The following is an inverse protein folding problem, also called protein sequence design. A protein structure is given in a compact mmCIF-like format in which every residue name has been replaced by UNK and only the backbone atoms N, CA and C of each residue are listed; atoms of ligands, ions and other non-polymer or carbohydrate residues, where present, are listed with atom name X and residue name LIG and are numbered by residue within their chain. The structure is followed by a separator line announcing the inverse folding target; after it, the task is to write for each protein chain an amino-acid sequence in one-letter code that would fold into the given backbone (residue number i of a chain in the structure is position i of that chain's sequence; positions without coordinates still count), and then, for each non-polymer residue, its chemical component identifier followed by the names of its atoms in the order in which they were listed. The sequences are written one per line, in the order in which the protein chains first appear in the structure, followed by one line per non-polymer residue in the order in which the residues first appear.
data_IF_105022103599
#
_entry.id   IF_105022103599
#
_cell.length_a   1.000
_cell.length_b   1.000
_cell.length_c   1.000
_cell.angle_alpha   90.00
_cell.angle_beta   90.00
_cell.angle_gamma   90.00
#
_symmetry.space_group_name_H-M   'P 1'
#
loop_
_entity.id
_entity.type
_entity.pdbx_description
1 polymer ?
#
# COMPACT_ATOMS: atom_id res chain seq x y z
N UNK A 1 11.09 8.16 11.23
CA UNK A 1 10.63 9.04 11.91
C UNK A 1 11.27 10.40 10.93
N UNK A 2 10.31 11.49 10.46
CA UNK A 2 10.57 12.78 10.27
C UNK A 2 10.73 14.20 10.92
N UNK A 3 11.71 14.44 11.01
CA UNK A 3 12.16 15.28 11.64
C UNK A 3 12.45 16.98 10.32
N UNK A 4 11.10 18.16 11.22
CA UNK A 4 11.39 19.19 10.34
C UNK A 4 12.25 20.39 11.18
N UNK A 5 12.61 21.13 10.16
CA UNK A 5 13.17 22.11 11.34
C UNK A 5 13.11 23.37 10.75
N UNK A 6 12.53 24.70 11.57
CA UNK A 6 12.38 25.60 11.68
C UNK A 6 13.44 26.87 11.62
N UNK A 7 13.27 27.43 10.84
CA UNK A 7 14.18 28.97 11.11
C UNK A 7 14.22 30.31 10.51
N UNK A 8 14.21 31.15 11.58
CA UNK A 8 13.63 32.52 11.87
C UNK A 8 14.43 33.18 10.47
N UNK A 9 15.03 32.71 9.64
CA UNK A 9 15.52 33.76 8.38
C UNK A 9 14.92 33.84 7.39
N UNK A 10 13.71 33.31 6.99
CA UNK A 10 13.21 33.45 6.02
C UNK A 10 11.41 34.52 7.11
N UNK A 11 11.24 35.97 6.87
CA UNK A 11 10.68 36.86 7.17
C UNK A 11 9.01 36.34 6.18
N UNK A 12 8.37 35.43 7.19
CA UNK A 12 7.18 34.98 6.91
C UNK A 12 5.77 35.93 7.02
N UNK A 13 5.00 35.89 6.48
CA UNK A 13 3.91 36.41 7.36
C UNK A 13 3.00 35.74 8.28
N UNK A 14 2.71 36.04 9.80
CA UNK A 14 2.57 35.11 10.31
C UNK A 14 1.13 34.36 10.22
N UNK A 15 0.99 33.32 10.88
CA UNK A 15 -0.28 32.69 10.26
C UNK A 15 -0.70 32.13 11.39
N UNK A 16 -2.28 33.08 11.79
CA UNK A 16 -2.79 33.17 12.96
C UNK A 16 -3.40 31.89 13.13
N UNK A 17 -4.36 31.30 12.31
CA UNK A 17 -4.81 29.67 12.29
C UNK A 17 -4.54 28.54 11.04
N UNK A 18 -4.51 27.40 11.55
CA UNK A 18 -4.08 25.89 10.31
C UNK A 18 -5.01 26.44 9.23
N UNK A 19 -6.64 27.40 9.28
CA UNK A 19 -7.98 27.36 8.57
C UNK A 19 -7.28 28.21 6.78
N UNK A 20 -6.23 29.00 7.31
CA UNK A 20 -5.76 29.51 6.43
C UNK A 20 -5.16 29.55 5.01
N UNK A 21 -5.57 30.24 4.06
CA UNK A 21 -5.03 29.66 2.63
C UNK A 21 -3.39 29.73 2.35
N UNK A 22 -2.74 30.38 3.39
CA UNK A 22 -1.51 30.62 2.91
C UNK A 22 -0.94 29.11 3.32
N UNK A 23 -1.63 28.11 4.53
CA UNK A 23 -1.31 27.25 5.19
C UNK A 23 -1.13 25.95 4.08
N UNK A 24 -2.44 26.34 3.02
CA UNK A 24 -2.40 25.08 1.76
C UNK A 24 -1.29 24.73 0.94
N UNK A 25 -0.60 25.75 0.96
CA UNK A 25 0.57 25.31 -0.31
C UNK A 25 1.74 24.73 0.40
N UNK A 26 1.85 24.99 1.95
CA UNK A 26 2.65 24.30 2.74
C UNK A 26 2.48 23.18 3.10
N UNK A 27 0.94 22.75 3.56
CA UNK A 27 0.10 21.54 3.93
C UNK A 27 0.48 20.70 2.61
N UNK A 28 0.21 20.81 1.19
CA UNK A 28 0.76 20.47 0.14
C UNK A 28 2.21 19.98 -0.04
N UNK A 29 3.16 21.06 -0.07
CA UNK A 29 4.43 20.73 0.32
C UNK A 29 4.85 19.64 0.89
N UNK A 30 4.49 19.63 2.29
CA UNK A 30 4.84 18.77 3.05
C UNK A 30 4.36 17.72 3.06
N UNK A 31 2.92 17.28 2.82
CA UNK A 31 2.12 15.94 1.85
C UNK A 31 3.20 15.43 1.16
N UNK A 32 3.48 16.47 0.19
CA UNK A 32 4.34 15.26 -0.76
C UNK A 32 5.58 15.04 -0.70
N UNK A 33 6.54 16.29 0.40
CA UNK A 33 7.86 15.34 1.09
C UNK A 33 7.71 14.13 1.52
N UNK A 34 6.96 13.95 2.86
CA UNK A 34 5.94 13.08 3.53
C UNK A 34 5.61 11.79 2.47
N UNK A 35 5.15 11.86 1.22
CA UNK A 35 4.64 10.81 1.01
C UNK A 35 6.04 10.23 0.25
N UNK A 36 6.72 10.97 -0.37
CA UNK A 36 7.52 10.89 -1.01
C UNK A 36 8.65 9.70 -0.05
N UNK A 37 9.27 10.39 0.69
CA UNK A 37 9.92 9.57 1.93
C UNK A 37 9.40 8.40 2.38
N UNK A 38 7.88 8.49 2.72
CA UNK A 38 7.76 7.11 2.99
C UNK A 38 7.85 5.93 1.93
N UNK A 39 7.40 6.42 0.57
CA UNK A 39 7.90 5.83 -0.36
C UNK A 39 9.20 5.18 -0.64
N UNK A 40 9.82 6.22 -0.01
CA UNK A 40 11.14 5.28 -0.15
C UNK A 40 11.88 4.44 0.76
N UNK A 41 10.97 4.96 2.11
CA UNK A 41 11.54 3.76 3.12
C UNK A 41 11.05 2.38 2.68
N UNK A 42 9.55 2.21 2.25
CA UNK A 42 9.12 1.42 1.17
C UNK A 42 10.10 0.44 0.12
N UNK A 43 10.63 1.26 -0.50
CA UNK A 43 11.16 0.49 -1.63
C UNK A 43 13.22 0.61 -0.81
N UNK A 44 13.38 0.58 0.01
CA UNK A 44 14.71 0.46 0.50
C UNK A 44 14.28 -0.55 1.82
N UNK A 45 13.27 -1.17 2.01
CA UNK A 45 13.42 -2.40 2.36
C UNK A 45 14.14 -3.82 2.51
N UNK A 46 14.46 -4.11 3.55
CA UNK A 46 15.39 -5.44 3.71
C UNK A 46 14.71 -6.62 2.67
N UNK A 47 15.87 -6.87 1.94
CA UNK A 47 15.38 -7.79 1.23
C UNK A 47 14.21 -7.92 0.18
N UNK A 48 13.72 -6.77 -0.04
CA UNK A 48 12.41 -6.54 -1.05
C UNK A 48 12.68 -5.93 -2.59
N UNK A 49 11.96 -7.12 -3.07
CA UNK A 49 12.26 -6.99 -5.11
C UNK A 49 11.14 -6.49 -5.39
N UNK A 50 9.98 -6.48 -4.94
CA UNK A 50 9.08 -5.23 -5.61
C UNK A 50 8.31 -4.37 -4.49
N UNK A 51 7.95 -3.08 -5.63
CA UNK A 51 7.09 -2.51 -4.54
C UNK A 51 5.45 -2.37 -5.03
N UNK A 52 5.03 -2.48 -3.87
CA UNK A 52 3.47 -3.16 -3.84
C UNK A 52 2.52 -1.36 -3.52
N UNK A 53 2.10 -1.46 -4.63
CA UNK A 53 0.39 -0.13 -4.43
C UNK A 53 -0.61 -0.72 -3.86
N UNK A 54 -1.44 -0.46 -2.68
CA UNK A 54 -2.88 -1.30 -2.70
C UNK A 54 -3.59 0.02 -2.68
N UNK A 55 -4.50 0.34 -3.58
CA UNK A 55 -5.76 1.32 -3.75
C UNK A 55 -7.03 0.59 -3.41
N UNK A 56 -7.46 1.01 -2.75
CA UNK A 56 -8.73 0.49 -2.12
C UNK A 56 -9.78 1.74 -2.69
N UNK A 57 -10.58 1.84 -3.24
CA UNK A 57 -11.96 2.61 -3.90
C UNK A 57 -13.29 1.99 -3.35
N UNK A 58 -13.83 3.10 -3.40
CA UNK A 58 -15.60 3.10 -3.46
C UNK A 58 -16.16 2.32 -2.30
N UNK A 59 -15.28 2.73 -1.34
CA UNK A 59 -15.16 2.51 0.92
C UNK A 59 -16.65 3.07 0.53
N UNK A 60 -17.46 3.06 1.67
CA UNK A 60 -18.22 3.88 2.90
C UNK A 60 -17.75 4.87 3.74
N UNK A 61 -16.52 4.72 4.03
CA UNK A 61 -15.61 5.64 4.88
C UNK A 61 -14.00 5.74 4.43
N UNK A 62 -13.26 6.67 4.62
CA UNK A 62 -11.80 6.70 4.68
C UNK A 62 -11.40 5.57 5.67
N UNK A 63 -11.89 5.32 6.62
CA UNK A 63 -11.24 4.67 7.81
C UNK A 63 -11.53 3.09 6.90
N UNK A 64 -12.52 2.88 6.89
CA UNK A 64 -12.81 1.22 6.56
C UNK A 64 -11.77 1.08 4.79
N UNK A 65 -12.24 2.17 4.20
CA UNK A 65 -10.66 1.86 3.11
C UNK A 65 -9.41 1.89 3.80
N UNK A 66 -8.86 2.59 4.62
CA UNK A 66 -7.51 2.19 5.00
C UNK A 66 -7.34 1.04 5.78
N UNK A 67 -8.44 0.38 6.68
CA UNK A 67 -8.41 -0.74 7.33
C UNK A 67 -8.33 -2.23 6.57
N UNK A 68 -8.62 -2.07 5.07
CA UNK A 68 -8.67 -3.13 3.74
C UNK A 68 -7.28 -3.01 3.55
N UNK A 69 -6.66 -1.71 2.73
CA UNK A 69 -5.79 -1.64 2.48
C UNK A 69 -4.48 -2.22 3.47
N UNK A 70 -4.71 -1.22 4.73
CA UNK A 70 -3.52 -1.53 5.60
C UNK A 70 -3.82 -3.60 6.21
N UNK A 71 -4.65 -4.17 5.75
CA UNK A 71 -5.22 -5.69 5.83
C UNK A 71 -4.50 -6.37 4.99
N UNK A 72 -4.43 -5.83 3.41
CA UNK A 72 -3.39 -6.64 2.68
C UNK A 72 -2.42 -5.90 2.48
N UNK A 73 -1.98 -4.79 2.67
CA UNK A 73 -0.34 -4.64 2.75
C UNK A 73 0.52 -5.74 3.86
N UNK A 74 -0.33 -5.36 4.85
CA UNK A 74 0.99 -6.17 6.02
C UNK A 74 0.25 -7.76 5.75
N UNK A 75 -0.10 -8.42 4.95
CA UNK A 75 -0.37 -10.09 5.12
C UNK A 75 0.65 -10.34 4.62
N UNK A 76 1.40 -11.68 5.14
CA UNK A 76 2.52 -12.00 4.89
C UNK A 76 2.17 -13.03 3.47
N UNK A 77 1.05 -13.45 3.60
CA UNK A 77 0.65 -14.36 2.65
C UNK A 77 -0.09 -13.78 1.37
N UNK A 78 -0.08 -12.33 1.23
CA UNK A 78 -0.02 -11.63 0.38
C UNK A 78 1.51 -11.12 -0.74
N UNK A 79 2.11 -10.73 0.22
CA UNK A 79 3.55 -10.21 0.13
C UNK A 79 4.22 -11.36 -0.26
N UNK A 80 4.29 -12.51 -0.11
CA UNK A 80 5.05 -13.68 -0.58
C UNK A 80 4.46 -14.37 -1.75
N UNK A 81 3.18 -14.47 -1.56
CA UNK A 81 2.89 -14.41 -3.63
C UNK A 81 3.40 -13.44 -4.61
N UNK A 82 3.12 -12.12 -4.02
CA UNK A 82 3.70 -11.32 -4.53
C UNK A 82 5.57 -11.39 -4.89
N UNK A 83 6.48 -12.17 -3.96
CA UNK A 83 7.46 -12.28 -4.24
C UNK A 83 7.51 -13.73 -4.79
N UNK A 84 6.87 -14.40 -4.65
CA UNK A 84 6.97 -15.85 -5.80
C UNK A 84 6.12 -15.65 -7.15
N UNK A 85 5.99 -14.35 -7.82
CA UNK A 85 4.95 -14.29 -9.01
C UNK A 85 3.70 -14.72 -9.35
N UNK A 86 3.39 -15.04 -7.74
CA UNK A 86 2.25 -15.67 -7.90
C UNK A 86 0.72 -15.09 -7.82
N UNK A 87 -0.01 -14.72 -9.00
CA UNK A 87 -0.80 -14.22 -8.50
C UNK A 87 -2.11 -14.57 -7.83
N UNK A 88 -2.14 -14.71 -7.00
CA UNK A 88 -2.92 -15.06 -5.86
C UNK A 88 -3.89 -14.80 -4.95
N UNK A 89 -5.01 -14.15 -6.13
CA UNK A 89 -6.14 -13.72 -6.15
C UNK A 89 -6.90 -13.88 -4.41
N UNK A 90 -6.92 -15.30 -4.35
CA UNK A 90 -7.64 -15.96 -3.17
C UNK A 90 -6.64 -15.34 -1.51
N UNK A 91 -5.47 -15.03 -1.39
CA UNK A 91 -4.93 -14.71 -0.33
C UNK A 91 -5.15 -13.24 -0.64
N UNK A 92 -5.53 -12.40 -1.35
CA UNK A 92 -5.93 -10.93 -1.62
C UNK A 92 -7.22 -10.79 -0.91
N UNK A 93 -8.23 -11.57 -1.46
CA UNK A 93 -9.75 -11.82 -0.81
C UNK A 93 -9.69 -12.18 0.39
N UNK A 94 -8.89 -13.06 1.15
CA UNK A 94 -8.75 -13.48 2.69
C UNK A 94 -8.39 -12.28 3.28
N UNK A 95 -7.39 -11.45 2.98
CA UNK A 95 -6.62 -10.55 3.37
C UNK A 95 -7.56 -9.30 3.78
N UNK A 96 -8.49 -9.41 2.83
CA UNK A 96 -10.01 -8.19 2.85
C UNK A 96 -10.64 -8.78 3.70
N UNK A 97 -11.07 -9.99 3.71
CA UNK A 97 -12.29 -10.64 4.53
C UNK A 97 -11.76 -10.32 6.04
N UNK A 98 -10.49 -10.54 6.34
CA UNK A 98 -10.01 -10.13 7.68
C UNK A 98 -9.98 -8.91 8.43
N UNK A 99 -9.86 -7.81 7.09
CA UNK A 99 -10.12 -6.11 7.62
C UNK A 99 -11.10 -6.01 8.35
N UNK A 100 -12.17 -6.28 8.76
CA UNK A 100 -13.08 -6.20 9.96
C UNK A 100 -13.95 -5.31 9.21
N UNK A 101 -14.28 -4.19 7.94
CA UNK A 101 -15.50 -3.67 7.36
C UNK A 101 -16.28 -4.73 7.06
N UNK A 102 -17.49 -4.72 7.04
CA UNK A 102 -18.67 -5.45 6.53
C UNK A 102 -18.34 -4.86 4.56
N UNK A 103 -18.19 -5.51 3.97
CA UNK A 103 -18.39 -5.80 2.42
C UNK A 103 -19.50 -6.67 2.28
N UNK A 104 -19.38 -6.31 1.08
CA UNK A 104 -20.89 -7.00 0.40
C UNK A 104 -19.92 -7.79 -1.00
N UNK A 105 -19.52 -8.77 -0.27
CA UNK A 105 -18.25 -9.68 -1.62
C UNK A 105 -19.01 -10.05 -2.96
N UNK A 106 -20.57 -10.16 -2.97
CA UNK A 106 -21.20 -10.04 -4.19
C UNK A 106 -20.87 -9.02 -5.42
N UNK A 107 -20.21 -7.47 -4.80
CA UNK A 107 -19.94 -6.70 -5.86
C UNK A 107 -18.23 -6.16 -5.68
N UNK A 108 -17.51 -7.04 -5.14
CA UNK A 108 -16.27 -7.12 -4.77
C UNK A 108 -15.86 -7.12 -6.41
N UNK A 109 -14.48 -6.23 -5.91
CA UNK A 109 -13.76 -6.67 -7.55
C UNK A 109 -12.36 -5.93 -6.89
N UNK A 110 -11.59 -6.85 -7.96
CA UNK A 110 -9.88 -6.87 -7.72
C UNK A 110 -9.40 -7.08 -8.52
N UNK A 111 -8.28 -6.37 -9.28
CA UNK A 111 -7.36 -6.28 -10.01
C UNK A 111 -5.94 -6.40 -9.83
N UNK A 112 -4.96 -6.72 -10.90
CA UNK A 112 -3.71 -6.46 -10.58
C UNK A 112 -3.44 -5.82 -11.69
N UNK A 113 -2.64 -4.33 -11.55
CA UNK A 113 -2.67 -3.60 -12.71
C UNK A 113 -3.57 -3.11 -13.14
N UNK A 114 -4.44 -3.65 -14.78
CA UNK A 114 -5.45 -3.20 -15.44
C UNK A 114 -6.42 -4.46 -15.32
N UNK A 115 -5.79 -5.61 -14.94
CA UNK A 115 -5.94 -6.88 -15.05
C UNK A 115 -6.94 -7.14 -14.22
N UNK A 116 -8.64 -7.16 -14.21
CA UNK A 116 -9.15 -7.85 -13.70
C UNK A 116 -9.87 -9.22 -13.26
N UNK A 117 -9.49 -9.60 -12.49
CA UNK A 117 -9.28 -10.93 -11.82
C UNK A 117 -10.36 -11.00 -10.76
N UNK A 118 -11.17 -10.63 -10.35
CA UNK A 118 -12.63 -10.64 -9.58
C UNK A 118 -13.52 -9.85 -10.17
N UNK A 119 -14.95 -10.05 -10.34
CA UNK A 119 -15.59 -9.08 -10.77
C UNK A 119 -16.96 -9.92 -9.80
N UNK A 120 -17.45 -8.88 -9.28
CA UNK A 120 -18.95 -9.23 -8.78
C UNK A 120 -18.73 -10.38 -7.43
N UNK A 121 -17.17 -10.46 -6.91
CA UNK A 121 -16.96 -11.63 -5.80
C UNK A 121 -16.76 -12.81 -6.56
N UNK A 122 -16.71 -12.71 -7.65
CA UNK A 122 -16.62 -14.36 -8.55
C UNK A 122 -15.04 -14.38 -9.45
N UNK A 123 -14.54 -15.31 -9.79
CA UNK A 123 -13.35 -15.26 -10.78
C UNK A 123 -14.06 -14.39 -12.19
N UNK A 124 -13.40 -13.53 -12.55
CA UNK A 124 -14.15 -12.81 -13.99
C UNK A 124 -13.73 -13.79 -14.98
N UNK A 125 -14.66 -13.92 -15.66
CA UNK A 125 -14.67 -14.82 -16.93
C UNK A 125 -13.70 -15.51 -17.71
N UNK A 126 -13.20 -13.61 -18.42
CA UNK A 126 -11.63 -13.11 -19.29
C UNK A 126 -10.98 -13.22 -18.52
N UNK A 127 -10.82 -14.18 -17.34
CA UNK A 127 -9.08 -14.06 -16.62
C UNK A 127 -8.01 -14.78 -17.56
N UNK A 128 -7.12 -14.18 -17.56
CA UNK A 128 -5.89 -15.46 -18.14
C UNK A 128 -4.77 -15.16 -17.30
N UNK A 129 -4.86 -16.39 -17.14
CA UNK A 129 -3.73 -16.48 -15.60
C UNK A 129 -2.03 -16.21 -16.44
N UNK A 130 -1.64 -16.01 -17.53
CA UNK A 130 -0.94 -16.41 -18.19
C UNK A 130 -0.28 -14.73 -18.31
N UNK A 131 -1.45 -13.87 -18.60
CA UNK A 131 -0.92 -12.48 -18.77
C UNK A 131 -0.74 -11.95 -17.38
N UNK A 132 -2.11 -12.39 -16.46
CA UNK A 132 -1.30 -11.94 -14.89
C UNK A 132 -0.26 -12.43 -14.34
N UNK A 133 0.51 -13.42 -14.56
CA UNK A 133 1.47 -13.90 -14.10
C UNK A 133 2.77 -13.22 -14.80
N UNK A 134 2.45 -12.88 -16.20
CA UNK A 134 3.33 -12.10 -16.80
C UNK A 134 3.87 -10.80 -16.24
N UNK A 135 2.64 -10.28 -15.87
CA UNK A 135 2.37 -8.75 -14.81
C UNK A 135 3.42 -8.71 -14.04
N UNK A 136 2.77 -9.94 -13.01
CA UNK A 136 3.90 -10.25 -11.89
C UNK A 136 5.10 -10.47 -11.86
N UNK A 137 5.80 -9.94 -12.64
CA UNK A 137 7.53 -10.30 -13.06
C UNK A 137 7.72 -8.75 -13.11
N UNK A 138 7.04 -7.88 -12.89
CA UNK A 138 7.00 -5.78 -12.96
C UNK A 138 7.36 -5.99 -11.49
N UNK A 139 8.39 -5.56 -11.67
CA UNK A 139 8.79 -4.42 -9.92
C UNK A 139 8.03 -3.78 -9.24
N UNK A 140 7.25 -3.24 -9.80
CA UNK A 140 5.95 -2.20 -9.28
C UNK A 140 4.83 -2.94 -9.54
N UNK A 141 3.89 -3.51 -8.82
CA UNK A 141 3.19 -4.30 -8.50
C UNK A 141 1.59 -3.42 -8.28
N UNK A 142 0.90 -3.38 -8.68
CA UNK A 142 -0.47 -2.79 -8.30
C UNK A 142 -1.79 -3.23 -7.88
N UNK A 143 -2.41 -3.17 -6.81
CA UNK A 143 -3.34 -4.00 -6.74
C UNK A 143 -4.64 -3.10 -6.20
N UNK A 144 -5.57 -3.53 -7.19
CA UNK A 144 -6.81 -2.01 -7.17
C UNK A 144 -8.03 -2.69 -6.55
N UNK A 145 -8.63 -2.68 -5.55
CA UNK A 145 -9.82 -2.96 -4.99
C UNK A 145 -10.83 -1.92 -4.56
N UNK A 146 -12.35 -2.74 -5.28
CA UNK A 146 -13.62 -1.85 -5.38
C UNK A 146 -14.30 -2.53 -4.83
N UNK A 147 -15.07 -1.52 -3.59
CA UNK A 147 -15.92 -2.32 -2.61
C UNK A 147 -17.36 -2.09 -2.82
N UNK A 148 -17.64 -0.97 -3.35
CA UNK A 148 -18.80 -0.69 -4.13
C UNK A 148 -20.13 -0.02 -2.93
N UNK A 149 -19.19 0.38 -1.60
CA UNK A 149 -20.12 0.47 -0.62
C UNK A 149 -20.34 1.96 -0.38
N UNK A 150 -19.45 2.96 -1.16
CA UNK A 150 -19.71 4.39 -1.24
C UNK A 150 -18.82 4.99 -2.07
N UNK A 151 -17.98 6.20 -1.65
CA UNK A 151 -17.27 6.44 -2.47
C UNK A 151 -15.57 7.22 -2.33
N UNK A 152 -15.60 6.64 -0.98
CA UNK A 152 -14.21 7.47 -0.44
C UNK A 152 -13.28 5.81 -1.10
N UNK A 153 -12.08 6.49 -0.49
CA UNK A 153 -11.06 5.65 -0.92
C UNK A 153 -9.45 5.88 0.10
N UNK A 154 -8.51 4.88 0.08
CA UNK A 154 -7.15 4.76 0.56
C UNK A 154 -6.37 4.34 -0.11
N UNK A 155 -5.19 4.76 -0.53
CA UNK A 155 -4.02 3.92 -0.86
C UNK A 155 -3.15 3.55 0.14
N UNK A 156 -2.47 2.48 0.19
CA UNK A 156 -1.27 2.07 0.97
C UNK A 156 -0.19 1.51 -0.05
N UNK A 157 1.00 1.89 0.97
CA UNK A 157 2.31 1.37 -0.11
C UNK A 157 3.30 0.49 0.87
N UNK A 158 3.56 -0.81 0.05
CA UNK A 158 3.99 -1.64 1.41
C UNK A 158 5.22 -2.54 0.09
N UNK A 159 5.82 -3.67 0.19
CA UNK A 159 7.09 -4.46 0.01
C UNK A 159 6.83 -5.68 -0.20
N UNK A 160 7.23 -6.37 -1.33
CA UNK A 160 7.27 -8.05 -0.94
C UNK A 160 8.00 -8.31 0.22
N UNK A 161 7.47 -9.86 0.56
CA UNK A 161 8.48 -10.69 1.66
C UNK A 161 8.98 -11.76 0.68
N UNK A 162 10.55 -11.62 0.74
CA UNK A 162 11.33 -12.38 0.08
C UNK A 162 11.99 -13.38 1.29
N UNK A 163 12.68 -14.59 0.98
CA UNK A 163 13.59 -15.59 1.44
C UNK A 163 14.58 -14.25 2.30
N UNK A 164 15.42 -13.44 1.44
CA UNK A 164 16.30 -12.43 1.78
C UNK A 164 16.19 -11.86 3.06
N UNK A 165 14.89 -11.54 3.69
CA UNK A 165 14.61 -11.00 4.33
C UNK A 165 14.56 -11.65 5.61
N UNK A 166 13.95 -12.78 5.47
CA UNK A 166 14.47 -13.90 6.69
C UNK A 166 16.10 -14.38 7.17
N UNK A 167 16.98 -14.23 5.55
CA UNK A 167 18.16 -14.62 5.30
C UNK A 167 19.00 -13.60 6.75
N UNK A 168 18.58 -12.17 6.29
CA UNK A 168 19.50 -10.88 7.15
C UNK A 168 18.56 -10.74 8.32
N UNK A 169 17.70 -11.23 8.57
CA UNK A 169 16.82 -11.28 9.97
C UNK A 169 17.30 -12.42 11.05
N UNK A 170 17.44 -13.40 10.54
CA UNK A 170 17.75 -14.86 11.08
C UNK A 170 19.09 -14.58 11.86
N UNK A 171 20.05 -14.05 10.96
CA UNK A 171 21.86 -14.08 11.42
C UNK A 171 21.99 -12.62 11.51
N UNK A 172 20.79 -11.86 12.14
CA UNK A 172 21.02 -11.08 12.57
C UNK A 172 21.67 -10.83 14.13
N UNK A 173 23.23 -10.83 14.53
CA UNK A 173 23.88 -10.50 15.41
C UNK A 173 24.12 -9.03 16.31
N UNK A 174 23.35 -8.66 17.41
CA UNK A 174 24.38 -6.98 17.74
C UNK A 174 25.47 -7.08 18.17
N UNK A 175 26.78 -7.08 17.23
CA UNK A 175 27.63 -6.84 17.52
C UNK A 175 28.07 -5.88 18.61
N UNK A 176 28.36 -6.33 19.65
CA UNK A 176 29.00 -5.79 20.78
C UNK A 176 30.20 -4.38 21.25
N UNK A 177 30.49 -4.63 19.47
CA UNK A 177 31.93 -3.42 19.21
C UNK A 177 31.67 -2.23 19.23
N UNK A 178 30.53 -1.94 19.02
CA UNK A 178 29.68 -0.26 18.71
C UNK A 178 29.18 0.02 20.22
N UNK A 179 29.79 -0.41 21.18
CA UNK A 179 29.03 0.55 22.78
C UNK A 179 30.78 1.05 22.99
#
# INVERSE_FOLDING_TARGET
MATIFATNEVKNSQVKSVNENKIKNFDKALNNVLLNLAKRIVSDGEGASKFITINVSKCKNEIDAKKIALSVANSPLVKTAISGEDPNWGRVVMAIGKAGPKINLKKLSVKFGNITIVEGGKLNQSYDEKQTANYMKSENIEINIETFTGNKNFTAYTMDLTKKYIEINADYRLSLIHI
#
